data_IF_576465647479
#
_entry.id   IF_576465647479
#
_cell.length_a   1.000
_cell.length_b   1.000
_cell.length_c   1.000
_cell.angle_alpha   90.00
_cell.angle_beta   90.00
_cell.angle_gamma   90.00
#
_symmetry.space_group_name_H-M   'P 1'
#
loop_
_entity.id
_entity.type
_entity.pdbx_description
1 polymer ?
#
# COMPACT_ATOMS: atom_id res chain seq x y z
N UNK A 1 -13.71 30.95 64.55
CA UNK A 1 -13.37 29.57 65.54
C UNK A 1 -15.00 28.61 65.58
N UNK A 2 -14.25 27.18 65.52
CA UNK A 2 -15.20 26.05 65.30
C UNK A 2 -15.79 25.43 63.98
N UNK A 3 -15.29 24.28 63.67
CA UNK A 3 -16.25 23.54 62.54
C UNK A 3 -16.70 22.69 63.14
N UNK A 4 -18.30 22.19 62.53
CA UNK A 4 -18.39 21.03 62.90
C UNK A 4 -19.58 20.84 61.32
N UNK A 5 -18.88 19.39 60.90
CA UNK A 5 -19.91 18.51 60.43
C UNK A 5 -20.91 18.75 59.70
N UNK A 6 -20.81 17.90 58.06
CA UNK A 6 -21.78 17.35 57.39
C UNK A 6 -21.07 16.07 57.40
N UNK A 7 -21.61 14.78 57.37
CA UNK A 7 -21.57 13.23 57.14
C UNK A 7 -21.43 13.20 55.82
N UNK A 8 -20.38 12.36 55.74
CA UNK A 8 -20.17 11.85 54.09
C UNK A 8 -20.47 10.14 54.59
N UNK A 9 -21.22 9.85 52.91
CA UNK A 9 -21.86 8.78 52.94
C UNK A 9 -21.28 8.09 52.10
N UNK A 10 -20.97 6.57 52.29
CA UNK A 10 -20.13 5.35 51.75
C UNK A 10 -19.83 5.21 50.05
N UNK A 11 -18.67 5.50 49.68
CA UNK A 11 -17.75 5.51 48.03
C UNK A 11 -17.36 4.33 48.38
N UNK A 12 -17.97 3.10 47.64
CA UNK A 12 -17.68 1.67 47.72
C UNK A 12 -16.09 1.39 47.00
N UNK A 13 -15.12 2.45 46.62
CA UNK A 13 -13.73 1.98 46.83
C UNK A 13 -12.76 1.68 47.62
N UNK A 14 -13.20 1.57 48.90
CA UNK A 14 -12.71 1.12 49.81
C UNK A 14 -12.68 -0.18 49.93
N UNK A 15 -12.13 -1.36 49.21
CA UNK A 15 -11.93 -2.51 49.40
C UNK A 15 -10.30 -2.97 48.85
N UNK A 16 -9.28 -2.32 48.03
CA UNK A 16 -8.05 -2.65 48.07
C UNK A 16 -7.50 -2.84 49.41
N UNK A 17 -7.16 -4.86 49.09
CA UNK A 17 -6.29 -5.30 50.21
C UNK A 17 -4.83 -5.05 50.19
N UNK A 18 -4.39 -4.46 51.13
CA UNK A 18 -2.77 -3.80 51.80
C UNK A 18 -1.83 -4.94 51.75
N UNK A 19 -1.36 -5.25 50.27
CA UNK A 19 -0.13 -5.81 50.23
C UNK A 19 1.04 -4.97 50.80
N UNK A 20 1.63 -5.67 51.75
CA UNK A 20 2.79 -5.09 52.02
C UNK A 20 3.92 -5.55 50.68
N UNK A 21 4.71 -4.69 50.61
CA UNK A 21 5.70 -4.28 50.03
C UNK A 21 6.53 -4.68 50.31
N UNK A 22 7.15 -5.85 50.41
CA UNK A 22 8.57 -6.08 51.09
C UNK A 22 9.22 -6.57 49.67
N UNK A 23 9.81 -5.11 49.52
CA UNK A 23 11.46 -5.81 48.45
C UNK A 23 12.25 -6.21 49.01
N UNK A 24 12.08 -7.61 48.95
CA UNK A 24 13.02 -9.13 48.62
C UNK A 24 13.34 -8.77 47.39
N UNK A 25 15.02 -8.72 46.95
CA UNK A 25 15.30 -9.14 45.31
C UNK A 25 15.26 -10.70 45.05
N UNK A 26 14.18 -10.69 44.17
CA UNK A 26 14.51 -11.63 43.64
C UNK A 26 15.16 -11.43 42.19
N UNK A 27 16.33 -12.01 42.25
CA UNK A 27 17.64 -12.33 40.52
C UNK A 27 16.06 -13.17 39.86
N UNK A 28 16.44 -12.13 38.76
CA UNK A 28 15.93 -12.93 37.64
C UNK A 28 16.27 -14.97 37.92
N UNK A 29 15.57 -16.01 38.23
CA UNK A 29 15.90 -16.95 38.13
C UNK A 29 16.03 -17.46 36.56
N UNK A 30 17.64 -17.36 35.97
CA UNK A 30 18.15 -17.89 34.54
C UNK A 30 17.52 -19.36 34.55
N UNK A 31 16.89 -19.47 33.53
CA UNK A 31 16.17 -20.39 33.11
C UNK A 31 17.64 -21.53 32.80
N UNK A 32 17.53 -23.05 33.10
CA UNK A 32 18.52 -23.15 32.31
C UNK A 32 18.90 -23.60 30.77
N UNK A 33 20.17 -23.58 29.91
CA UNK A 33 20.08 -23.62 29.03
C UNK A 33 19.44 -24.79 27.89
N UNK A 34 18.73 -25.80 28.72
CA UNK A 34 18.62 -26.87 27.91
C UNK A 34 17.06 -26.27 27.84
N UNK A 35 16.47 -25.46 28.54
CA UNK A 35 14.94 -25.45 28.63
C UNK A 35 14.16 -25.34 27.27
N UNK A 36 14.21 -25.02 26.65
CA UNK A 36 13.74 -25.13 24.98
C UNK A 36 13.80 -26.35 24.38
N UNK A 37 15.16 -27.04 24.71
CA UNK A 37 15.31 -28.70 24.26
C UNK A 37 13.79 -29.37 25.30
N UNK A 38 13.82 -29.21 26.54
CA UNK A 38 13.44 -29.89 27.21
C UNK A 38 11.69 -29.51 26.94
N UNK A 39 11.16 -28.56 26.77
CA UNK A 39 9.94 -27.74 26.02
C UNK A 39 9.81 -28.96 24.44
N UNK A 40 10.54 -28.66 23.84
CA UNK A 40 10.44 -29.65 22.21
C UNK A 40 10.57 -30.54 22.89
N UNK A 41 10.97 -31.58 23.43
CA UNK A 41 11.16 -32.88 24.16
C UNK A 41 9.95 -33.13 24.49
N UNK A 42 9.44 -32.17 25.11
CA UNK A 42 7.67 -32.44 25.94
C UNK A 42 6.61 -32.21 25.18
N UNK A 43 6.68 -31.70 23.95
CA UNK A 43 5.41 -31.09 22.80
C UNK A 43 5.51 -32.69 21.37
N UNK A 44 6.09 -33.34 21.93
CA UNK A 44 6.23 -34.55 20.81
C UNK A 44 6.46 -34.53 19.67
N UNK A 45 7.30 -33.13 18.99
CA UNK A 45 7.66 -33.27 17.90
C UNK A 45 8.89 -34.17 17.53
N UNK A 46 8.74 -35.10 17.53
CA UNK A 46 10.42 -36.07 16.73
C UNK A 46 10.83 -35.58 15.24
N UNK A 47 11.88 -34.49 15.02
CA UNK A 47 12.02 -34.18 14.31
C UNK A 47 12.72 -35.20 12.71
N UNK A 48 11.44 -35.97 12.91
CA UNK A 48 11.43 -37.40 11.31
C UNK A 48 10.62 -37.30 10.26
N UNK A 49 9.64 -36.47 10.82
CA UNK A 49 8.28 -36.29 9.59
C UNK A 49 8.30 -34.93 9.53
N UNK A 50 8.92 -33.27 9.22
CA UNK A 50 8.51 -32.92 8.52
C UNK A 50 9.29 -32.38 7.19
N UNK A 51 9.49 -33.49 6.18
CA UNK A 51 9.93 -33.35 5.03
C UNK A 51 9.22 -32.68 4.14
N UNK A 52 8.20 -31.97 3.75
CA UNK A 52 6.91 -31.97 3.20
C UNK A 52 6.99 -29.93 3.23
N UNK A 53 7.75 -29.85 4.98
CA UNK A 53 7.90 -28.31 5.01
C UNK A 53 9.00 -27.74 4.78
N UNK A 54 10.18 -28.58 4.90
CA UNK A 54 11.64 -28.11 4.89
C UNK A 54 11.71 -27.32 3.28
N UNK A 55 11.16 -28.14 2.43
CA UNK A 55 11.99 -28.36 1.15
C UNK A 55 10.83 -26.36 0.01
N UNK A 56 9.66 -26.98 0.70
CA UNK A 56 8.64 -26.00 0.26
C UNK A 56 9.50 -24.04 0.92
N UNK A 57 10.06 -24.01 2.19
CA UNK A 57 10.26 -22.76 2.83
C UNK A 57 11.66 -22.69 2.59
N UNK A 58 12.72 -23.88 2.26
CA UNK A 58 13.74 -23.50 1.57
C UNK A 58 13.59 -22.95 0.28
N UNK A 59 12.51 -23.90 -0.48
CA UNK A 59 13.10 -23.40 -2.12
C UNK A 59 12.12 -21.29 -1.85
N UNK A 60 11.09 -21.18 -1.11
CA UNK A 60 10.43 -19.93 -0.79
C UNK A 60 11.91 -18.84 -0.58
N UNK A 61 12.59 -19.23 0.52
CA UNK A 61 13.96 -18.54 0.80
C UNK A 61 14.79 -18.39 -0.22
N UNK A 62 14.81 -19.74 -1.15
CA UNK A 62 15.72 -19.41 -1.89
C UNK A 62 15.30 -18.35 -3.54
N UNK A 63 13.64 -18.47 -3.51
CA UNK A 63 13.44 -17.39 -4.84
C UNK A 63 13.94 -15.81 -4.01
N UNK A 64 13.65 -15.91 -2.33
CA UNK A 64 13.40 -14.69 -1.86
C UNK A 64 14.94 -14.37 -1.88
N UNK A 65 16.00 -14.93 -1.95
CA UNK A 65 17.59 -14.44 -2.23
C UNK A 65 17.77 -14.24 -3.56
N UNK A 66 17.46 -15.18 -4.37
CA UNK A 66 17.37 -15.34 -5.82
C UNK A 66 17.01 -13.93 -6.58
N UNK A 67 16.07 -12.76 -5.68
CA UNK A 67 15.04 -12.20 -6.38
C UNK A 67 16.22 -10.84 -5.66
N UNK A 68 16.69 -10.70 -4.70
CA UNK A 68 17.72 -9.75 -3.76
C UNK A 68 18.98 -9.49 -4.93
N UNK A 69 18.81 -10.74 -5.34
CA UNK A 69 20.16 -10.82 -6.28
C UNK A 69 20.17 -10.34 -7.77
N UNK A 70 18.87 -9.75 -8.39
CA UNK A 70 18.54 -9.66 -9.53
C UNK A 70 19.04 -7.82 -9.31
N UNK A 71 19.62 -7.65 -10.24
CA UNK A 71 19.66 -5.59 -10.27
C UNK A 71 18.83 -4.89 -10.59
N UNK A 72 18.43 -4.03 -9.84
CA UNK A 72 17.12 -3.44 -10.17
C UNK A 72 16.52 -2.88 -11.43
N UNK A 73 15.62 -2.68 -12.21
CA UNK A 73 15.11 -2.49 -13.57
C UNK A 73 14.96 -1.21 -13.47
N UNK A 74 15.81 -0.57 -14.34
CA UNK A 74 16.01 1.00 -14.82
C UNK A 74 14.53 1.88 -14.84
N UNK A 75 13.83 2.61 -14.67
CA UNK A 75 12.71 3.44 -15.84
C UNK A 75 11.77 4.03 -15.00
N UNK A 76 10.51 4.53 -15.14
CA UNK A 76 9.57 5.29 -14.84
C UNK A 76 8.76 4.64 -14.28
N UNK A 77 7.87 4.70 -12.94
CA UNK A 77 6.88 4.04 -13.02
C UNK A 77 5.95 4.86 -12.01
N UNK A 78 4.52 4.88 -12.12
CA UNK A 78 3.86 5.36 -11.35
C UNK A 78 3.00 4.40 -10.35
N UNK A 79 2.55 4.12 -9.27
CA UNK A 79 2.44 3.59 -8.30
C UNK A 79 0.76 4.61 -7.49
N UNK A 80 -0.01 4.51 -7.35
CA UNK A 80 -1.37 4.61 -6.88
C UNK A 80 -1.66 4.12 -5.25
N UNK A 81 -1.09 4.57 -4.09
CA UNK A 81 -2.23 3.77 -3.19
C UNK A 81 -3.56 4.23 -3.19
N UNK A 82 -4.15 3.54 -2.74
CA UNK A 82 -5.28 3.65 -2.41
C UNK A 82 -6.63 3.50 -1.09
N UNK A 83 -7.54 3.85 -0.98
CA UNK A 83 -8.29 3.11 1.03
C UNK A 83 -8.73 2.19 0.63
N UNK A 84 -8.77 1.33 -0.49
CA UNK A 84 -9.45 -0.01 -1.03
C UNK A 84 -8.30 -0.91 -0.91
N UNK A 85 -9.06 -1.87 0.37
CA UNK A 85 -8.39 -3.30 0.26
C UNK A 85 -8.22 -3.71 -0.58
N UNK A 86 -9.39 -4.65 -1.08
CA UNK A 86 -10.06 -5.41 -2.23
C UNK A 86 -9.97 -5.24 -3.64
N UNK A 87 -8.92 -6.29 -4.46
CA UNK A 87 -8.20 -5.72 -5.98
C UNK A 87 -9.99 -5.61 -6.73
N UNK A 88 -10.90 -6.73 -6.38
CA UNK A 88 -11.48 -7.17 -7.37
C UNK A 88 -12.68 -5.95 -7.43
N UNK A 89 -13.11 -4.94 -6.21
CA UNK A 89 -13.98 -3.48 -6.20
C UNK A 89 -13.03 -3.20 -7.05
N UNK A 90 -12.07 -2.60 -6.61
CA UNK A 90 -11.20 -1.54 -7.23
C UNK A 90 -10.93 -1.69 -8.74
N UNK A 91 -10.60 -2.74 -8.99
CA UNK A 91 -10.34 -3.46 -10.68
C UNK A 91 -11.70 -3.08 -11.56
N UNK A 92 -13.54 -3.08 -11.22
CA UNK A 92 -14.44 -3.00 -11.27
C UNK A 92 -14.90 -1.52 -11.77
N UNK A 93 -14.23 -0.30 -10.61
CA UNK A 93 -14.23 0.81 -10.68
C UNK A 93 -13.29 1.34 -11.53
N UNK A 94 -12.38 1.24 -11.78
CA UNK A 94 -11.10 0.88 -12.84
C UNK A 94 -11.78 1.08 -13.94
N UNK A 95 -12.68 -0.10 -14.30
CA UNK A 95 -13.10 -0.39 -15.84
C UNK A 95 -14.43 0.19 -16.21
N UNK A 96 -14.84 0.45 -15.36
CA UNK A 96 -15.63 1.31 -15.23
C UNK A 96 -15.30 2.88 -15.78
N UNK A 97 -14.35 3.81 -14.85
CA UNK A 97 -13.77 4.36 -15.82
C UNK A 97 -12.76 4.83 -16.39
N UNK A 98 -12.72 3.37 -17.28
CA UNK A 98 -11.95 3.02 -18.63
C UNK A 98 -10.49 3.18 -18.09
N UNK A 99 -9.69 3.44 -16.91
CA UNK A 99 -8.81 3.24 -16.22
C UNK A 99 -7.79 1.75 -16.90
N UNK A 100 -6.33 1.98 -17.90
CA UNK A 100 -5.61 0.78 -18.37
C UNK A 100 -4.87 0.94 -16.96
N UNK A 101 -4.52 0.13 -16.04
CA UNK A 101 -3.41 0.28 -15.20
C UNK A 101 -3.60 -1.23 -14.40
N UNK A 102 -2.28 -1.95 -13.72
CA UNK A 102 -2.40 -2.95 -12.96
C UNK A 102 -3.02 -2.64 -11.85
N UNK A 103 -3.50 -3.62 -11.13
CA UNK A 103 -3.90 -3.71 -9.63
C UNK A 103 -3.19 -4.80 -9.08
N UNK A 104 -1.95 -4.75 -7.92
CA UNK A 104 -1.49 -5.47 -7.20
C UNK A 104 -1.39 -5.61 -5.72
N UNK A 105 -1.93 -6.92 -5.19
CA UNK A 105 -2.03 -6.96 -4.08
C UNK A 105 -1.34 -6.95 -3.15
N UNK A 106 -1.46 -6.48 -1.88
CA UNK A 106 -0.41 -5.91 -0.78
C UNK A 106 -1.00 -6.22 0.40
N UNK A 107 0.32 -6.81 1.44
CA UNK A 107 0.08 -7.01 2.88
C UNK A 107 -1.17 -6.02 3.72
N UNK A 108 -1.41 -4.68 2.95
CA UNK A 108 -2.25 -3.77 3.75
C UNK A 108 -3.02 -3.58 2.71
N UNK A 109 -3.39 -3.97 2.02
CA UNK A 109 -4.39 -3.66 0.67
C UNK A 109 -4.13 -4.02 -0.46
N UNK A 110 -4.43 -3.03 -1.95
CA UNK A 110 -3.98 -2.98 -3.24
C UNK A 110 -3.97 -1.60 -3.87
N UNK A 111 -2.68 -1.63 -4.60
CA UNK A 111 -2.14 -0.43 -5.15
C UNK A 111 -2.43 -0.15 -6.62
N UNK A 112 -2.73 0.41 -7.45
CA UNK A 112 -2.25 0.77 -8.75
C UNK A 112 -1.07 0.90 -9.26
N UNK A 113 -0.66 0.49 -9.98
CA UNK A 113 0.89 0.22 -11.09
C UNK A 113 0.65 0.40 -12.52
N UNK A 114 1.50 1.45 -12.86
CA UNK A 114 1.53 1.63 -14.26
C UNK A 114 3.09 2.17 -14.04
N UNK A 115 3.95 1.14 -15.63
CA UNK A 115 4.94 1.60 -16.41
C UNK A 115 4.54 3.24 -17.22
N UNK A 116 5.34 4.16 -16.53
CA UNK A 116 5.39 4.91 -17.43
C UNK A 116 6.34 5.53 -18.76
N UNK A 117 5.52 6.46 -19.56
CA UNK A 117 6.48 6.37 -20.91
C UNK A 117 7.64 7.35 -20.69
N UNK A 118 8.94 6.59 -20.78
CA UNK A 118 9.97 7.64 -20.52
C UNK A 118 10.28 9.05 -21.62
N UNK A 119 10.32 10.42 -20.99
CA UNK A 119 10.32 11.62 -21.40
C UNK A 119 11.38 11.81 -21.42
N UNK A 120 12.23 12.53 -22.82
CA UNK A 120 13.54 12.80 -23.23
C UNK A 120 13.81 14.21 -22.07
N UNK A 121 13.10 15.17 -22.03
CA UNK A 121 13.17 16.84 -21.76
C UNK A 121 13.05 16.72 -20.15
N UNK A 122 13.16 15.10 -19.77
CA UNK A 122 12.53 15.65 -17.99
C UNK A 122 14.30 15.91 -17.33
N UNK A 123 15.74 14.90 -17.99
CA UNK A 123 16.97 15.23 -17.66
C UNK A 123 17.50 16.69 -17.78
N UNK A 124 17.45 17.92 -18.67
CA UNK A 124 17.71 19.08 -18.18
C UNK A 124 17.45 19.94 -17.18
N UNK A 125 15.65 19.64 -17.11
CA UNK A 125 15.37 20.14 -15.80
C UNK A 125 15.64 20.11 -13.65
N UNK A 126 15.82 18.34 -14.14
CA UNK A 126 16.47 18.06 -13.02
C UNK A 126 17.58 18.34 -12.64
N UNK A 127 18.61 18.72 -13.82
CA UNK A 127 20.25 19.33 -13.56
C UNK A 127 19.30 20.81 -12.87
N UNK A 128 18.50 21.47 -13.33
CA UNK A 128 18.26 22.93 -12.73
C UNK A 128 17.70 23.34 -11.35
N UNK A 129 17.65 22.02 -11.37
CA UNK A 129 17.18 22.42 -9.21
C UNK A 129 15.89 22.29 -8.89
N UNK A 130 15.26 22.53 -9.48
CA UNK A 130 13.61 23.05 -9.72
C UNK A 130 12.79 21.07 -9.56
N UNK A 131 12.05 21.00 -8.33
CA UNK A 131 11.71 19.81 -8.44
C UNK A 131 10.97 18.92 -9.66
N UNK A 132 11.31 17.68 -9.93
CA UNK A 132 11.74 17.05 -11.59
C UNK A 132 9.34 17.13 -11.70
N UNK A 133 9.35 17.77 -12.92
CA UNK A 133 7.29 18.15 -13.40
C UNK A 133 7.55 16.58 -13.31
N UNK A 134 6.16 16.28 -12.53
CA UNK A 134 5.22 15.11 -12.47
C UNK A 134 4.48 14.70 -14.00
N UNK A 135 5.39 13.76 -14.66
CA UNK A 135 4.45 12.83 -15.58
C UNK A 135 3.19 13.06 -15.89
N UNK A 136 2.68 14.11 -17.02
CA UNK A 136 1.19 14.06 -17.23
C UNK A 136 0.32 12.61 -17.11
N UNK A 137 0.88 11.44 -17.44
CA UNK A 137 -0.02 10.01 -17.45
C UNK A 137 0.03 9.35 -16.46
N UNK A 138 1.71 10.31 -15.07
CA UNK A 138 1.44 9.72 -14.12
C UNK A 138 0.24 10.40 -13.13
N UNK A 139 0.12 11.70 -13.40
CA UNK A 139 -1.07 12.75 -12.65
C UNK A 139 -2.11 12.24 -13.76
N UNK A 140 -2.66 11.92 -14.56
CA UNK A 140 -3.95 11.99 -15.06
C UNK A 140 -4.71 10.44 -14.60
N UNK A 141 -3.47 8.82 -14.26
CA UNK A 141 -3.88 7.93 -13.26
C UNK A 141 -4.26 8.37 -11.87
N UNK A 142 -3.53 9.21 -11.00
CA UNK A 142 -3.97 9.43 -10.00
C UNK A 142 -5.27 9.99 -10.31
N UNK A 143 -5.66 11.60 -10.70
CA UNK A 143 -6.66 11.84 -10.73
C UNK A 143 -7.93 11.05 -10.80
N UNK A 144 -7.65 10.23 -12.06
CA UNK A 144 -8.54 9.56 -12.24
C UNK A 144 -8.96 8.32 -11.09
N UNK A 145 -7.80 8.11 -10.88
CA UNK A 145 -8.22 7.10 -9.26
C UNK A 145 -9.00 7.72 -8.09
N UNK A 146 -8.62 8.77 -7.36
CA UNK A 146 -8.72 9.78 -6.58
C UNK A 146 -10.19 10.17 -6.92
N UNK A 147 -10.89 10.20 -8.13
CA UNK A 147 -12.25 10.28 -8.38
C UNK A 147 -13.11 9.35 -8.18
N UNK A 148 -12.34 8.14 -7.74
CA UNK A 148 -13.41 6.56 -7.76
C UNK A 148 -13.33 6.40 -6.29
N UNK A 149 -11.87 6.85 -5.37
CA UNK A 149 -11.66 6.34 -4.26
C UNK A 149 -12.27 7.52 -3.34
N UNK A 150 -12.86 6.91 -2.45
CA UNK A 150 -13.38 7.60 -1.14
C UNK A 150 -12.72 9.14 -0.33
N UNK A 151 -11.63 8.51 -0.61
CA UNK A 151 -10.49 9.14 0.29
C UNK A 151 -9.47 9.57 -0.22
N UNK A 152 -9.41 9.95 -1.55
CA UNK A 152 -8.41 9.85 -2.22
C UNK A 152 -7.08 9.27 -2.46
N UNK A 153 -6.01 9.45 -3.01
CA UNK A 153 -5.27 8.91 -3.71
C UNK A 153 -3.76 9.76 -3.49
N UNK A 154 -2.86 8.42 -3.05
CA UNK A 154 -0.93 9.04 -3.09
C UNK A 154 -0.66 8.31 -4.04
N UNK A 155 -0.25 9.46 -4.98
CA UNK A 155 0.21 9.02 -6.66
C UNK A 155 2.19 8.88 -5.57
N UNK A 156 2.81 7.76 -5.76
CA UNK A 156 4.03 7.80 -5.98
C UNK A 156 4.35 7.86 -7.59
N UNK A 157 5.80 8.84 -7.87
CA UNK A 157 6.09 8.44 -9.42
C UNK A 157 7.58 7.71 -8.89
N UNK A 158 8.18 7.41 -9.31
CA UNK A 158 9.83 6.51 -8.97
C UNK A 158 10.11 6.89 -10.37
N UNK A 159 11.70 7.55 -10.86
CA UNK A 159 12.29 7.55 -11.86
C UNK A 159 14.10 7.19 -11.43
N UNK A 160 14.18 5.58 -12.11
CA UNK A 160 15.07 5.13 -12.05
C UNK A 160 15.77 5.15 -13.31
N UNK A 161 17.05 5.51 -13.03
CA UNK A 161 17.92 5.60 -14.39
C UNK A 161 19.60 4.60 -14.00
N UNK A 162 19.61 3.57 -15.18
CA UNK A 162 21.00 3.18 -14.93
C UNK A 162 22.45 3.70 -14.78
N UNK A 163 22.62 3.25 -14.07
CA UNK A 163 24.40 4.02 -13.65
C UNK A 163 25.00 3.18 -14.90
N UNK A 164 26.04 4.23 -15.63
CA UNK A 164 26.60 3.62 -16.46
C UNK A 164 28.44 3.52 -16.23
N UNK A 165 28.46 3.53 -14.83
CA UNK A 165 29.96 3.24 -14.77
C UNK A 165 29.96 1.75 -13.71
N UNK A 166 30.38 1.01 -15.04
CA UNK A 166 31.15 -0.47 -14.47
C UNK A 166 30.19 -1.28 -12.88
N UNK A 167 29.42 -0.63 -12.50
CA UNK A 167 28.37 -1.56 -10.91
C UNK A 167 27.47 -1.18 -11.26
N UNK A 168 26.64 -2.67 -11.27
CA UNK A 168 25.24 -2.73 -11.66
C UNK A 168 24.48 -2.16 -10.74
N UNK A 169 23.72 -0.49 -11.03
CA UNK A 169 22.95 -0.16 -9.74
C UNK A 169 21.99 0.92 -10.71
N UNK A 170 20.98 1.32 -9.93
CA UNK A 170 19.85 1.92 -10.19
C UNK A 170 20.01 3.39 -9.90
N UNK A 171 20.26 4.24 -10.29
CA UNK A 171 19.79 5.89 -9.86
C UNK A 171 18.50 6.77 -9.71
N UNK A 172 17.74 6.84 -8.75
CA UNK A 172 16.71 7.90 -9.25
C UNK A 172 16.11 8.50 -7.94
N UNK A 173 15.04 9.59 -8.11
CA UNK A 173 14.22 9.66 -7.39
C UNK A 173 12.92 9.70 -7.29
N UNK A 174 12.23 9.24 -5.65
CA UNK A 174 10.73 8.98 -5.76
C UNK A 174 10.11 10.47 -5.14
N UNK A 175 9.19 10.76 -5.90
CA UNK A 175 8.23 11.87 -5.48
C UNK A 175 6.77 11.24 -5.10
N UNK A 176 6.24 12.35 -4.28
CA UNK A 176 4.90 11.91 -3.26
C UNK A 176 3.99 12.69 -3.71
N UNK A 177 2.99 12.74 -4.06
CA UNK A 177 1.73 13.78 -4.18
C UNK A 177 0.23 13.37 -3.73
N UNK A 178 -0.82 13.62 -3.38
CA UNK A 178 -1.92 13.84 -2.65
C UNK A 178 -2.56 14.19 -3.41
N UNK A 179 -4.09 13.33 -4.14
CA UNK A 179 -5.00 13.96 -4.70
C UNK A 179 -6.03 13.90 -4.21
N UNK A 180 -6.93 14.32 -4.25
CA UNK A 180 -8.63 13.94 -3.61
C UNK A 180 -10.04 14.90 -4.87
N UNK A 181 -10.53 13.25 -5.17
CA UNK A 181 -11.74 14.23 -5.71
C UNK A 181 -11.66 14.47 -7.27
N UNK A 182 -10.14 13.63 -7.98
CA UNK A 182 -9.91 14.23 -9.23
C UNK A 182 -9.21 15.62 -9.38
N UNK A 183 -8.38 15.80 -7.80
CA UNK A 183 -7.55 17.64 -7.93
C UNK A 183 -6.30 16.89 -7.30
N UNK A 184 -4.92 17.81 -7.67
CA UNK A 184 -4.26 17.81 -7.21
C UNK A 184 -4.58 19.14 -5.23
N UNK A 185 -3.97 18.00 -4.40
CA UNK A 185 -3.83 18.74 -3.05
C UNK A 185 -2.59 19.33 -2.75
N UNK A 186 -1.90 17.97 -2.56
CA UNK A 186 -0.53 18.90 -2.03
C UNK A 186 0.96 17.63 -2.36
N UNK A 187 1.93 18.31 -2.54
CA UNK A 187 3.13 17.56 -2.28
C UNK A 187 3.70 16.90 -0.95
N UNK A 188 4.03 15.79 -0.55
CA UNK A 188 4.51 15.41 0.66
C UNK A 188 5.44 14.43 0.82
N UNK A 189 7.00 14.13 1.42
CA UNK A 189 7.53 13.29 1.53
C UNK A 189 7.88 12.37 1.38
N UNK A 190 7.82 11.75 0.28
CA UNK A 190 8.12 10.04 -0.57
C UNK A 190 8.66 8.77 1.00
N UNK A 191 9.88 9.71 1.39
CA UNK A 191 11.17 8.25 2.17
C UNK A 191 10.51 7.75 3.31
N UNK A 192 9.66 9.35 3.79
CA UNK A 192 8.86 7.90 5.31
C UNK A 192 7.65 7.25 5.20
N UNK A 193 6.85 7.97 3.61
CA UNK A 193 5.83 6.88 3.42
C UNK A 193 6.51 5.28 2.87
N UNK A 194 7.65 5.21 2.31
CA UNK A 194 8.04 4.20 1.61
C UNK A 194 8.75 3.53 2.71
N UNK A 195 9.34 3.93 3.33
CA UNK A 195 9.74 3.41 4.46
C UNK A 195 8.53 2.79 5.65
N UNK A 196 7.52 3.15 5.29
CA UNK A 196 6.40 2.76 6.37
C UNK A 196 5.30 1.75 5.55
N UNK A 197 5.76 1.93 4.14
CA UNK A 197 4.90 0.80 2.93
C UNK A 197 5.23 -0.68 3.08
N UNK A 198 3.92 -1.11 2.86
CA UNK A 198 4.59 -2.77 1.96
C UNK A 198 5.82 -3.05 1.70
N UNK A 199 6.25 -4.31 2.20
CA UNK A 199 7.55 -4.67 1.25
C UNK A 199 7.15 -4.40 -0.21
N UNK A 200 6.44 -4.79 -0.85
CA UNK A 200 5.83 -4.88 -2.00
C UNK A 200 5.72 -3.88 -2.76
N UNK A 201 5.25 -2.49 -1.90
CA UNK A 201 5.19 -0.77 -2.65
C UNK A 201 6.44 -0.55 -2.78
N UNK A 202 7.49 -1.08 -1.64
CA UNK A 202 9.07 -0.59 -1.43
C UNK A 202 9.67 -1.33 -2.73
N UNK A 203 9.58 -2.52 -3.42
CA UNK A 203 10.33 -3.45 -4.21
C UNK A 203 10.01 -2.87 -5.60
N UNK A 204 8.90 -2.77 -6.01
CA UNK A 204 8.28 -2.05 -6.71
C UNK A 204 8.55 -0.66 -7.61
N UNK A 205 8.75 -0.05 -6.14
CA UNK A 205 9.20 1.47 -6.41
C UNK A 205 10.39 1.64 -6.64
N UNK A 206 11.39 1.13 -6.25
CA UNK A 206 12.89 0.56 -6.65
C UNK A 206 13.12 -0.05 -7.73
N UNK A 207 12.66 -0.39 -8.55
CA UNK A 207 12.70 -1.03 -9.83
C UNK A 207 13.30 -2.57 -9.42
N UNK A 208 12.82 -3.54 -8.17
CA UNK A 208 13.58 -4.61 -7.78
C UNK A 208 12.70 -5.96 -8.61
N UNK A 209 11.61 -5.66 -8.38
CA UNK A 209 10.22 -6.41 -8.39
C UNK A 209 9.31 -5.48 -9.82
N UNK A 210 8.66 -6.26 -10.29
CA UNK A 210 7.49 -5.94 -11.09
C UNK A 210 6.22 -6.38 -11.05
N UNK A 211 4.88 -6.01 -11.03
CA UNK A 211 4.00 -6.67 -10.94
C UNK A 211 3.23 -7.61 -11.52
N UNK A 212 3.82 -8.51 -11.85
CA UNK A 212 3.76 -10.30 -12.03
C UNK A 212 4.57 -10.58 -11.51
N UNK A 213 5.96 -10.22 -10.52
CA UNK A 213 5.98 -11.14 -9.40
C UNK A 213 5.07 -11.20 -8.18
N UNK A 214 3.91 -10.75 -8.55
CA UNK A 214 2.90 -10.43 -7.54
C UNK A 214 1.53 -11.29 -7.75
N UNK A 215 0.71 -11.42 -6.74
CA UNK A 215 -0.61 -11.66 -7.03
C UNK A 215 -1.33 -9.90 -7.53
N UNK A 216 -1.66 -10.05 -9.09
CA UNK A 216 -2.06 -8.74 -9.87
C UNK A 216 -3.36 -9.23 -10.31
N UNK A 217 -4.32 -8.16 -10.48
CA UNK A 217 -5.28 -8.21 -11.35
C UNK A 217 -5.49 -6.61 -12.37
N UNK A 218 -5.68 -7.58 -13.38
CA UNK A 218 -6.49 -6.17 -14.54
C UNK A 218 -7.63 -6.15 -14.58
N UNK A 219 -8.09 -4.32 -14.60
CA UNK A 219 -9.18 -3.68 -14.95
C UNK A 219 -9.69 -4.49 -16.31
N UNK A 220 -11.19 -5.17 -15.89
CA UNK A 220 -11.76 -6.09 -17.39
C UNK A 220 -11.97 -5.25 -18.20
N UNK A 221 -11.53 -5.52 -19.71
CA UNK A 221 -12.05 -4.52 -20.60
C UNK A 221 -13.39 -4.91 -21.12
N UNK A 222 -14.27 -3.92 -20.78
CA UNK A 222 -15.61 -3.60 -21.12
C UNK A 222 -15.97 -4.48 -22.60
N UNK A 223 -15.40 -5.19 -23.65
CA UNK A 223 -15.66 -5.65 -24.73
C UNK A 223 -15.66 -7.80 -24.31
N UNK A 224 -14.75 -7.71 -22.88
CA UNK A 224 -14.52 -9.07 -22.67
C UNK A 224 -15.55 -9.46 -21.71
N UNK A 225 -16.66 -8.81 -21.64
CA UNK A 225 -16.88 -9.02 -20.20
C UNK A 225 -18.70 -9.62 -20.69
N UNK A 226 -19.01 -11.01 -19.73
CA UNK A 226 -20.45 -11.14 -19.97
C UNK A 226 -21.49 -10.06 -19.84
N UNK A 227 -22.53 -10.15 -20.82
CA UNK A 227 -23.30 -9.48 -21.30
C UNK A 227 -24.52 -8.75 -19.99
N UNK A 228 -24.07 -9.24 -18.87
CA UNK A 228 -25.13 -9.14 -17.29
C UNK A 228 -24.06 -7.58 -17.04
N UNK A 229 -22.81 -8.38 -16.71
CA UNK A 229 -22.47 -7.23 -16.11
C UNK A 229 -21.43 -6.34 -17.52
N UNK A 230 -21.39 -6.20 -18.58
CA UNK A 230 -21.49 -5.28 -19.58
C UNK A 230 -23.02 -4.00 -19.30
N UNK A 231 -23.80 -4.79 -19.19
CA UNK A 231 -25.07 -3.58 -18.63
C UNK A 231 -25.37 -3.04 -17.48
N UNK A 232 -24.27 -3.68 -16.68
CA UNK A 232 -24.68 -2.88 -15.37
C UNK A 232 -23.47 -2.40 -15.31
N UNK A 233 -22.25 -2.44 -16.02
CA UNK A 233 -21.00 -1.29 -15.60
C UNK A 233 -21.52 0.07 -16.65
N UNK A 234 -22.30 -0.17 -17.94
CA UNK A 234 -22.73 0.76 -18.91
C UNK A 234 -23.83 1.77 -18.01
N UNK A 235 -24.85 1.24 -17.14
CA UNK A 235 -25.46 2.18 -16.88
C UNK A 235 -24.56 2.98 -15.68
N UNK A 236 -23.62 2.18 -14.70
CA UNK A 236 -22.81 3.19 -14.27
C UNK A 236 -22.35 3.86 -14.69
N UNK A 237 -21.56 3.79 -16.10
CA UNK A 237 -20.65 4.91 -16.84
C UNK A 237 -21.92 6.07 -17.30
N UNK A 238 -22.86 5.60 -17.70
CA UNK A 238 -24.13 6.87 -17.95
C UNK A 238 -24.48 7.80 -16.91
N UNK A 239 -24.62 7.14 -15.75
CA UNK A 239 -24.89 7.67 -14.67
C UNK A 239 -23.75 8.75 -13.56
N UNK A 240 -22.32 8.02 -14.15
CA UNK A 240 -21.31 8.79 -14.12
C UNK A 240 -21.02 10.20 -15.25
N UNK A 241 -21.36 9.66 -16.12
CA UNK A 241 -21.42 10.75 -17.18
C UNK A 241 -22.61 11.89 -16.85
N UNK A 242 -23.46 11.56 -16.54
CA UNK A 242 -24.77 12.61 -16.02
C UNK A 242 -24.22 13.24 -14.66
N UNK A 243 -23.14 13.03 -13.95
CA UNK A 243 -22.83 13.70 -12.49
C UNK A 243 -21.91 14.79 -13.29
N UNK A 244 -21.39 14.35 -14.16
CA UNK A 244 -20.14 15.15 -14.75
C UNK A 244 -20.39 16.23 -15.41
N UNK A 245 -22.19 16.47 -16.18
CA UNK A 245 -22.54 16.48 -17.17
C UNK A 245 -23.53 17.60 -16.72
N UNK A 246 -23.87 18.39 -15.89
CA UNK A 246 -24.66 19.21 -14.98
C UNK A 246 -25.57 20.22 -15.98
N UNK A 247 -25.52 20.52 -17.06
CA UNK A 247 -26.17 21.82 -17.97
C UNK A 247 -26.85 21.50 -18.42
N UNK A 248 -27.01 20.16 -19.06
CA UNK A 248 -28.58 19.37 -19.79
C UNK A 248 -29.68 19.49 -19.50
N UNK A 249 -29.57 19.94 -17.61
CA UNK A 249 -30.66 19.63 -17.16
C UNK A 249 -31.87 21.18 -17.37
N UNK A 250 -31.35 21.95 -18.14
CA UNK A 250 -32.26 22.94 -17.94
C UNK A 250 -32.62 23.42 -19.50
N UNK A 251 -32.14 22.36 -20.34
CA UNK A 251 -32.81 22.80 -21.52
C UNK A 251 -34.42 21.98 -22.27
N UNK A 252 -34.28 21.07 -21.40
CA UNK A 252 -35.84 20.18 -21.25
C UNK A 252 -36.68 20.59 -20.88
N UNK A 253 -36.78 21.72 -19.53
CA UNK A 253 -37.67 21.49 -18.70
C UNK A 253 -38.70 23.04 -18.81
N UNK A 254 -38.53 23.51 -20.27
CA UNK A 254 -39.29 24.95 -20.56
C UNK A 254 -39.90 24.85 -22.10
N UNK A 255 -40.79 24.61 -21.94
CA UNK A 255 -42.06 24.85 -22.91
C UNK A 255 -43.43 23.73 -22.53
#
# INVERSE_FOLDING_TARGET
MNAANFPEQDDPRDKEPREENSAGDKEPVSKPEDYFDQVIAQSGINGEELDGFSEEVDQDLQAWQHLEALPPEAGDVALVLTNLLEPVPLATMMAAHEIDARIVETESGCVVWKRLTPTPDDELEALLGEERPVSPEAEALALAVSKITPYGAVLFVSTLRSDHDDDPGVQGQITARVYYDGHFDRTIPAGPLVSCADERVEDLLLGRTSPEDYPEIRPPRLRDLPGILLRQLRGLQEDINRREDPDKREETGGE
#
